data_IF_350375707752
#
_entry.id   IF_350375707752
#
_cell.length_a   1.000
_cell.length_b   1.000
_cell.length_c   1.000
_cell.angle_alpha   90.00
_cell.angle_beta   90.00
_cell.angle_gamma   90.00
#
_symmetry.space_group_name_H-M   'P 1'
#
loop_
_entity.id
_entity.type
_entity.pdbx_description
1 polymer ?
#
# COMPACT_ATOMS: atom_id res chain seq x y z
N UNK A 1 -4.80 1.63 9.50
CA UNK A 1 -5.76 1.47 8.74
C UNK A 1 -6.51 0.83 9.20
N UNK A 2 -7.93 0.42 8.15
CA UNK A 2 -8.94 -0.54 8.82
C UNK A 2 -9.07 -1.09 7.85
N UNK A 3 -9.56 -2.58 7.79
CA UNK A 3 -10.01 -3.38 6.80
C UNK A 3 -11.19 -2.73 5.68
N UNK A 4 -10.96 -3.35 4.08
CA UNK A 4 -11.59 -2.27 3.00
C UNK A 4 -10.97 -1.04 2.98
N UNK A 5 -9.96 -0.07 3.35
CA UNK A 5 -9.23 1.07 2.87
C UNK A 5 -8.37 0.81 1.89
N UNK A 6 -8.98 1.58 0.44
CA UNK A 6 -8.40 1.41 -0.85
C UNK A 6 -7.33 2.09 -0.75
N UNK A 7 -6.03 1.14 -1.54
CA UNK A 7 -4.90 2.08 -1.52
C UNK A 7 -4.85 2.24 -3.12
N UNK A 8 -4.43 3.44 -3.31
CA UNK A 8 -3.53 3.92 -4.97
C UNK A 8 -2.67 4.26 -5.45
N UNK A 9 -2.33 4.65 -6.65
CA UNK A 9 -0.71 4.67 -6.99
C UNK A 9 0.19 4.34 -6.43
N UNK A 10 0.13 2.70 -6.63
CA UNK A 10 1.17 1.77 -5.64
C UNK A 10 2.13 1.70 -6.56
N UNK A 11 3.12 1.67 -5.72
CA UNK A 11 4.61 1.63 -6.57
C UNK A 11 5.12 0.79 -5.69
N UNK A 12 6.22 -0.06 -6.40
CA UNK A 12 7.24 -1.30 -5.39
C UNK A 12 8.84 -0.40 -4.76
N UNK A 13 9.09 -0.76 -3.44
CA UNK A 13 10.14 -0.67 -2.99
C UNK A 13 11.14 -1.05 -3.56
N UNK A 14 11.96 -0.45 -3.80
CA UNK A 14 13.83 -0.97 -4.59
C UNK A 14 14.05 -1.74 -3.37
N UNK A 15 14.37 -2.97 -3.68
CA UNK A 15 15.12 -3.79 -2.33
C UNK A 15 14.57 -4.43 -1.51
N UNK A 16 12.61 -4.16 -1.28
CA UNK A 16 11.92 -4.97 -0.30
C UNK A 16 10.86 -5.30 -1.21
N UNK A 17 10.71 -6.62 -1.13
CA UNK A 17 9.75 -7.47 -2.40
C UNK A 17 8.33 -7.82 -0.80
N UNK A 18 8.58 -7.00 0.51
CA UNK A 18 7.15 -7.56 0.94
C UNK A 18 6.64 -6.27 1.26
N UNK A 19 7.15 -4.71 0.99
CA UNK A 19 6.06 -4.12 0.89
C UNK A 19 6.24 -3.10 -0.72
N UNK A 20 5.29 -2.20 -0.28
CA UNK A 20 4.95 -1.47 -1.37
C UNK A 20 4.18 0.42 -0.70
N UNK A 21 4.77 0.84 -1.72
CA UNK A 21 4.13 2.24 -1.40
C UNK A 21 3.01 2.73 -2.03
N UNK A 22 2.18 3.60 -1.34
CA UNK A 22 0.59 4.16 -2.02
C UNK A 22 -0.11 4.94 -1.20
N UNK A 23 -0.80 5.32 -1.72
CA UNK A 23 -1.47 6.56 -0.96
C UNK A 23 -3.06 6.10 -0.59
N UNK A 24 -3.64 6.07 1.06
CA UNK A 24 -4.73 6.71 1.09
C UNK A 24 -5.42 7.22 0.48
N UNK A 25 -6.93 7.84 0.84
CA UNK A 25 -7.75 9.03 0.48
C UNK A 25 -7.17 10.41 1.88
N UNK A 26 -6.57 10.01 2.57
CA UNK A 26 -5.95 11.05 3.72
C UNK A 26 -4.97 11.19 3.60
N UNK A 27 -3.68 10.32 3.74
CA UNK A 27 -2.37 10.02 3.76
C UNK A 27 -1.59 9.93 2.30
N UNK A 28 -0.96 10.16 2.15
CA UNK A 28 -0.25 9.71 0.62
C UNK A 28 1.26 9.46 1.58
N UNK A 29 2.24 8.41 0.27
CA UNK A 29 2.91 7.96 0.51
C UNK A 29 3.34 6.74 2.17
N UNK A 30 2.05 5.79 2.02
CA UNK A 30 2.11 4.61 2.58
C UNK A 30 3.07 3.95 2.49
N UNK A 31 3.73 3.10 2.90
CA UNK A 31 4.40 2.32 2.69
C UNK A 31 3.53 0.71 3.50
N UNK A 32 3.04 -0.51 2.85
CA UNK A 32 2.68 -1.02 3.48
C UNK A 32 3.21 -2.12 3.05
N UNK A 33 2.95 -3.83 3.81
CA UNK A 33 2.93 -5.35 3.92
C UNK A 33 2.00 -5.56 2.87
N UNK A 34 3.04 -6.32 1.95
CA UNK A 34 1.85 -6.88 0.53
C UNK A 34 0.82 -8.20 1.27
N UNK A 35 1.26 -8.36 2.39
CA UNK A 35 0.43 -10.08 2.94
C UNK A 35 -0.75 -9.19 3.47
N UNK A 36 -1.35 -8.08 3.73
CA UNK A 36 -2.56 -7.16 4.10
C UNK A 36 -3.34 -6.51 3.32
N UNK A 37 -2.62 -6.64 1.79
CA UNK A 37 -3.39 -6.27 0.56
C UNK A 37 -4.31 -7.35 0.14
N UNK A 38 -5.40 -6.73 -0.82
CA UNK A 38 -5.77 -7.68 -1.91
C UNK A 38 -6.17 -6.70 -3.09
N UNK A 39 -6.19 -7.37 -4.23
CA UNK A 39 -6.58 -6.81 -5.57
C UNK A 39 -7.85 -6.54 -5.51
N UNK A 40 -8.07 -5.18 -5.88
CA UNK A 40 -8.95 -4.80 -6.04
C UNK A 40 -10.04 -5.38 -7.01
#
# INVERSE_FOLDING_TARGET
LKQGTVIRNIRLVEDDAEHIEGNSDKIKGLVLKTCFLRKA
#
